data_IF_687916761449
#
_entry.id   IF_687916761449
#
_cell.length_a   1.000
_cell.length_b   1.000
_cell.length_c   1.000
_cell.angle_alpha   90.00
_cell.angle_beta   90.00
_cell.angle_gamma   90.00
#
_symmetry.space_group_name_H-M   'P 1'
#
loop_
_entity.id
_entity.type
_entity.pdbx_description
1 polymer ?
#
# COMPACT_ATOMS: atom_id res chain seq x y z
N UNK A 1 -27.56 -27.09 4.18
CA UNK A 1 -27.05 -25.81 3.23
C UNK A 1 -28.09 -25.49 2.36
N UNK A 2 -29.64 -26.34 2.24
CA UNK A 2 -30.53 -26.11 1.32
C UNK A 2 -31.24 -25.16 2.05
N UNK A 3 -31.75 -25.14 3.68
CA UNK A 3 -32.47 -24.09 4.20
C UNK A 3 -31.70 -22.24 4.05
N UNK A 4 -30.48 -22.83 3.91
CA UNK A 4 -29.77 -21.48 4.02
C UNK A 4 -29.93 -20.59 2.83
N UNK A 5 -29.76 -21.48 1.76
CA UNK A 5 -30.11 -21.12 0.31
C UNK A 5 -31.12 -20.41 0.07
N UNK A 6 -32.39 -21.15 0.93
CA UNK A 6 -33.57 -20.84 0.38
C UNK A 6 -34.20 -19.27 1.20
N UNK A 7 -33.71 -19.44 2.76
CA UNK A 7 -33.62 -17.62 3.15
C UNK A 7 -32.94 -16.38 2.62
N UNK A 8 -31.76 -16.78 1.73
CA UNK A 8 -31.11 -15.68 0.81
C UNK A 8 -31.88 -15.30 -0.47
N UNK A 9 -32.70 -16.24 -1.13
CA UNK A 9 -34.05 -15.53 -2.07
C UNK A 9 -34.73 -14.58 -1.27
N UNK A 10 -35.37 -14.90 0.05
CA UNK A 10 -36.43 -14.19 0.72
C UNK A 10 -36.26 -12.51 0.92
N UNK A 11 -34.77 -12.38 1.54
CA UNK A 11 -34.51 -11.17 1.95
C UNK A 11 -33.21 -10.73 1.04
N UNK A 12 -33.49 -10.32 -0.18
CA UNK A 12 -32.13 -9.60 -0.78
C UNK A 12 -31.80 -8.55 -0.41
N UNK A 13 -32.23 -7.54 0.63
CA UNK A 13 -31.86 -5.89 1.47
C UNK A 13 -31.31 -6.44 2.69
N UNK A 14 -32.07 -7.13 3.63
CA UNK A 14 -31.58 -6.74 5.03
C UNK A 14 -30.58 -7.36 5.66
N UNK A 15 -30.46 -8.76 5.58
CA UNK A 15 -29.10 -9.43 6.26
C UNK A 15 -27.88 -9.00 5.80
N UNK A 16 -27.47 -8.40 4.59
CA UNK A 16 -26.17 -8.20 3.72
C UNK A 16 -26.08 -6.63 3.99
N UNK A 17 -27.01 -5.79 4.19
CA UNK A 17 -26.84 -4.48 4.88
C UNK A 17 -26.63 -4.23 6.74
N UNK A 18 -27.45 -5.52 6.85
CA UNK A 18 -27.23 -5.30 8.73
C UNK A 18 -26.02 -5.72 9.18
N UNK A 19 -25.25 -6.59 8.45
CA UNK A 19 -24.10 -6.41 9.33
C UNK A 19 -22.77 -5.64 9.14
N UNK A 20 -22.66 -5.30 7.69
CA UNK A 20 -22.33 -4.15 7.27
C UNK A 20 -22.24 -2.25 7.33
N UNK A 21 -23.73 -2.11 7.81
CA UNK A 21 -23.87 -1.04 8.21
C UNK A 21 -24.11 -0.81 9.78
N UNK A 22 -23.70 -1.47 10.43
CA UNK A 22 -23.85 -1.53 11.88
C UNK A 22 -22.62 -0.44 12.25
N UNK A 23 -21.94 -0.55 11.72
CA UNK A 23 -20.53 0.27 12.56
C UNK A 23 -20.93 1.81 12.49
N UNK A 24 -21.00 2.65 11.42
CA UNK A 24 -21.76 3.45 11.02
C UNK A 24 -22.72 4.23 12.25
N UNK A 25 -23.78 3.77 12.29
CA UNK A 25 -25.24 3.85 13.51
C UNK A 25 -24.66 3.88 14.59
N UNK A 26 -23.43 2.86 14.96
CA UNK A 26 -22.71 2.75 16.42
C UNK A 26 -22.36 4.25 16.75
N UNK A 27 -21.25 4.74 15.67
CA UNK A 27 -20.23 6.16 15.92
C UNK A 27 -21.34 7.20 15.93
N UNK A 28 -22.53 6.99 15.13
CA UNK A 28 -23.46 8.35 15.26
C UNK A 28 -23.89 8.02 16.49
N UNK A 29 -25.04 6.95 16.89
CA UNK A 29 -25.34 7.22 18.43
C UNK A 29 -24.19 7.67 19.75
N UNK A 30 -22.58 7.34 19.65
CA UNK A 30 -21.44 7.66 20.65
C UNK A 30 -21.68 9.24 20.29
N UNK A 31 -21.93 9.68 18.94
CA UNK A 31 -21.91 11.17 18.58
C UNK A 31 -22.70 11.91 19.62
N UNK A 32 -23.86 11.19 19.23
CA UNK A 32 -25.56 12.25 19.60
C UNK A 32 -24.84 12.49 20.99
N UNK A 33 -24.90 11.42 21.63
CA UNK A 33 -24.58 11.09 23.34
C UNK A 33 -23.59 12.01 23.99
N UNK A 34 -22.56 12.08 22.96
CA UNK A 34 -21.62 12.90 23.19
C UNK A 34 -21.43 14.63 23.29
N UNK A 35 -22.23 15.02 22.14
CA UNK A 35 -22.80 16.24 21.81
C UNK A 35 -23.68 17.01 23.33
N UNK A 36 -24.76 15.88 23.76
CA UNK A 36 -25.89 16.21 24.36
C UNK A 36 -25.14 15.65 25.76
N UNK A 37 -24.00 15.46 26.22
CA UNK A 37 -23.06 15.51 27.71
C UNK A 37 -21.97 16.81 27.96
N UNK A 38 -21.25 17.00 26.34
CA UNK A 38 -20.53 17.97 26.05
C UNK A 38 -21.29 19.23 26.90
N UNK A 39 -22.42 19.77 26.21
CA UNK A 39 -23.29 20.43 26.61
C UNK A 39 -23.96 20.85 27.77
N UNK A 40 -24.31 19.55 28.73
CA UNK A 40 -23.88 19.80 29.87
C UNK A 40 -22.55 20.15 30.83
N UNK A 41 -21.22 20.20 30.01
CA UNK A 41 -20.26 20.22 30.65
C UNK A 41 -19.61 18.99 31.68
N UNK A 42 -20.33 17.95 31.26
CA UNK A 42 -19.98 16.79 32.07
C UNK A 42 -18.75 16.25 31.85
N UNK A 43 -17.94 16.61 30.91
CA UNK A 43 -16.75 16.25 30.37
C UNK A 43 -16.05 16.95 29.62
N UNK A 44 -14.47 17.22 28.97
CA UNK A 44 -14.28 18.20 27.92
C UNK A 44 -14.20 17.31 26.93
N UNK A 45 -14.10 17.57 25.80
CA UNK A 45 -13.97 16.85 24.13
C UNK A 45 -12.22 16.37 24.33
N UNK A 46 -11.27 17.03 24.63
CA UNK A 46 -10.12 16.20 24.37
C UNK A 46 -10.03 14.91 25.32
N UNK A 47 -10.39 14.59 26.60
CA UNK A 47 -10.89 13.65 27.69
C UNK A 47 -11.58 12.63 26.55
N UNK A 48 -12.62 12.63 25.96
CA UNK A 48 -13.17 11.84 25.08
C UNK A 48 -12.31 10.93 24.01
N UNK A 49 -11.90 12.68 23.11
CA UNK A 49 -11.10 11.87 22.01
C UNK A 49 -9.53 11.33 22.60
N UNK A 50 -8.90 11.16 23.70
CA UNK A 50 -7.79 10.56 24.34
C UNK A 50 -8.22 8.86 24.54
N UNK A 51 -9.36 9.12 25.66
CA UNK A 51 -10.06 7.65 25.98
C UNK A 51 -10.46 6.49 24.74
N UNK A 52 -10.97 8.14 23.84
CA UNK A 52 -11.42 6.67 22.90
C UNK A 52 -10.12 6.48 21.44
N UNK A 53 -8.89 7.12 21.59
CA UNK A 53 -7.77 6.98 20.72
C UNK A 53 -7.01 5.34 21.51
N UNK A 54 -6.97 5.51 23.07
CA UNK A 54 -6.72 4.52 23.66
C UNK A 54 -6.79 3.31 23.44
N UNK A 55 -8.52 3.90 23.75
CA UNK A 55 -9.19 2.15 23.65
C UNK A 55 -9.37 1.49 22.07
N UNK A 56 -9.14 2.39 20.84
CA UNK A 56 -9.09 1.56 19.71
C UNK A 56 -7.40 1.11 19.18
N UNK A 57 -6.24 1.21 19.86
CA UNK A 57 -4.68 1.11 19.31
C UNK A 57 -4.91 -0.68 19.72
N UNK A 58 -5.37 -1.17 21.29
CA UNK A 58 -5.05 -2.17 20.64
C UNK A 58 -5.90 -3.21 19.96
N UNK A 59 -7.17 -2.75 19.75
CA UNK A 59 -7.51 -3.44 18.69
C UNK A 59 -7.28 -3.44 17.18
N UNK A 60 -6.82 -2.13 16.27
CA UNK A 60 -6.21 -1.82 15.47
C UNK A 60 -4.39 -2.77 15.87
N UNK A 61 -3.75 -2.89 16.74
CA UNK A 61 -2.76 -4.03 16.90
C UNK A 61 -3.28 -5.55 16.84
N UNK A 62 -4.14 -5.68 17.12
CA UNK A 62 -4.51 -7.06 17.03
C UNK A 62 -5.62 -7.35 15.62
N UNK A 63 -6.38 -5.85 14.91
CA UNK A 63 -6.54 -6.44 13.44
C UNK A 63 -5.25 -6.56 12.24
N UNK A 64 -4.33 -5.47 12.92
CA UNK A 64 -2.56 -5.79 12.11
C UNK A 64 -2.08 -6.75 12.07
N UNK A 65 -2.03 -7.38 13.28
CA UNK A 65 -1.30 -8.91 13.86
C UNK A 65 -1.92 -9.71 13.11
N UNK A 66 -3.79 -10.07 13.10
CA UNK A 66 -4.28 -10.89 12.23
C UNK A 66 -3.77 -10.67 10.92
N UNK A 67 -4.51 -9.59 10.16
CA UNK A 67 -3.78 -9.46 8.74
C UNK A 67 -2.72 -10.35 8.58
N UNK A 68 -1.45 -9.00 9.20
CA UNK A 68 -0.17 -10.19 8.56
C UNK A 68 0.42 -11.15 9.20
N UNK A 69 -0.21 -11.81 10.04
CA UNK A 69 -0.41 -13.34 10.17
C UNK A 69 -0.65 -14.09 8.68
N UNK A 70 -1.58 -13.31 8.15
CA UNK A 70 -2.99 -14.49 7.35
C UNK A 70 -2.23 -14.34 6.00
N UNK A 71 -1.52 -13.06 5.59
CA UNK A 71 -0.37 -12.61 4.49
C UNK A 71 0.97 -13.15 4.30
N UNK A 72 1.88 -13.18 5.57
CA UNK A 72 2.76 -13.59 5.84
C UNK A 72 3.51 -15.03 5.17
N UNK A 73 2.46 -16.20 5.45
CA UNK A 73 2.67 -17.36 5.25
C UNK A 73 2.51 -17.83 3.88
N UNK A 74 1.30 -17.40 3.21
CA UNK A 74 1.05 -17.05 1.36
C UNK A 74 2.09 -16.31 0.58
N UNK A 75 2.26 -15.05 0.73
CA UNK A 75 3.28 -14.24 -0.28
C UNK A 75 4.77 -14.85 0.27
N UNK A 76 5.25 -15.75 0.81
CA UNK A 76 6.81 -16.12 1.30
C UNK A 76 7.67 -14.82 1.53
N UNK A 77 7.09 -13.72 2.15
CA UNK A 77 7.94 -12.18 2.14
C UNK A 77 9.23 -12.73 2.71
N UNK A 78 10.14 -12.04 2.06
CA UNK A 78 11.47 -12.64 2.39
C UNK A 78 11.77 -11.04 3.72
N UNK A 79 11.78 -9.97 3.23
CA UNK A 79 11.71 -9.25 4.43
C UNK A 79 11.30 -9.51 6.12
N UNK A 80 12.17 -8.32 6.68
CA UNK A 80 11.69 -8.52 8.48
C UNK A 80 10.30 -8.36 8.59
N UNK A 81 9.97 -9.45 9.20
CA UNK A 81 7.94 -9.39 9.85
C UNK A 81 7.82 -8.11 10.33
N UNK A 82 8.38 -8.15 11.58
CA UNK A 82 8.65 -6.52 12.63
C UNK A 82 8.37 -5.38 11.70
N UNK A 83 8.97 -5.14 10.54
CA UNK A 83 8.91 -4.33 9.97
C UNK A 83 7.52 -3.67 8.93
N UNK A 84 7.04 -4.74 8.64
CA UNK A 84 5.89 -5.33 7.78
C UNK A 84 4.60 -4.77 8.84
N UNK A 85 4.71 -5.65 9.91
CA UNK A 85 3.77 -5.82 11.13
C UNK A 85 3.69 -3.90 11.85
N UNK A 86 4.77 -3.40 12.04
CA UNK A 86 5.11 -1.82 11.81
C UNK A 86 3.92 -0.47 11.11
N UNK A 87 4.76 -0.93 9.63
CA UNK A 87 3.93 -0.24 8.59
C UNK A 87 2.45 -0.60 8.54
N UNK A 88 1.99 -2.26 8.48
CA UNK A 88 0.10 -1.82 8.60
C UNK A 88 -0.12 -1.16 9.96
N UNK A 89 0.64 -1.57 10.93
CA UNK A 89 0.33 -0.93 12.29
C UNK A 89 -0.22 0.38 12.22
N UNK A 90 0.82 1.25 11.61
CA UNK A 90 0.57 3.04 10.97
C UNK A 90 0.34 2.90 10.07
N UNK A 91 -0.10 2.45 8.89
CA UNK A 91 -1.19 2.36 8.15
C UNK A 91 -2.77 2.54 8.56
N UNK A 92 -2.83 1.27 9.93
CA UNK A 92 -4.30 0.99 9.94
C UNK A 92 -4.74 2.60 10.79
N UNK A 93 -3.96 3.09 11.52
CA UNK A 93 -3.71 3.55 12.59
C UNK A 93 -4.13 5.27 11.81
N UNK A 94 -3.31 5.09 10.32
CA UNK A 94 -3.91 7.48 10.19
C UNK A 94 -4.51 6.67 9.23
N UNK A 95 -4.96 5.85 8.47
CA UNK A 95 -6.77 5.37 7.57
C UNK A 95 -7.63 5.73 8.84
N UNK A 96 -7.41 5.34 9.71
CA UNK A 96 -8.77 5.65 10.86
C UNK A 96 -8.62 7.01 11.14
N UNK A 97 -7.49 7.83 11.75
CA UNK A 97 -7.35 9.02 12.04
C UNK A 97 -7.70 10.12 10.73
N UNK A 98 -7.99 9.55 9.96
CA UNK A 98 -8.51 10.19 8.31
C UNK A 98 -9.81 10.24 8.28
N UNK A 99 -10.16 8.62 8.71
CA UNK A 99 -12.14 8.38 8.72
C UNK A 99 -12.79 9.55 9.58
N UNK A 100 -11.96 9.31 10.93
CA UNK A 100 -12.59 10.43 11.80
C UNK A 100 -12.61 11.82 11.66
N UNK A 101 -11.16 12.31 11.13
CA UNK A 101 -11.29 13.64 10.92
C UNK A 101 -12.56 14.42 9.77
N UNK A 102 -12.51 13.41 8.94
CA UNK A 102 -13.96 13.36 7.37
C UNK A 102 -15.00 13.52 8.56
N UNK A 103 -15.41 12.70 9.08
CA UNK A 103 -16.59 12.16 9.82
C UNK A 103 -16.81 13.55 10.96
N UNK A 104 -15.66 14.05 11.35
CA UNK A 104 -16.28 14.93 12.22
C UNK A 104 -16.25 16.39 11.71
N UNK A 105 -16.09 16.63 10.16
CA UNK A 105 -16.61 17.64 9.44
C UNK A 105 -18.09 17.73 9.13
N UNK A 106 -18.40 16.49 8.86
CA UNK A 106 -19.51 16.31 7.75
C UNK A 106 -20.70 16.08 9.19
N UNK A 107 -21.80 16.65 9.24
CA UNK A 107 -22.93 16.51 9.87
C UNK A 107 -23.76 15.64 9.56
N UNK A 108 -23.86 15.20 8.51
CA UNK A 108 -24.57 14.67 7.97
C UNK A 108 -24.27 12.71 7.29
N UNK A 109 -24.62 11.67 7.96
CA UNK A 109 -24.09 10.45 7.79
C UNK A 109 -23.80 9.47 6.27
N UNK A 110 -25.22 10.24 5.43
CA UNK A 110 -24.82 9.65 4.32
C UNK A 110 -23.76 10.13 3.27
N UNK A 111 -23.92 11.38 3.94
CA UNK A 111 -22.52 12.20 2.93
C UNK A 111 -21.41 11.74 3.32
N UNK A 112 -21.22 11.47 4.63
CA UNK A 112 -20.40 11.33 5.53
C UNK A 112 -19.04 10.11 4.62
N UNK A 113 -20.29 9.06 4.36
CA UNK A 113 -19.79 7.67 4.11
C UNK A 113 -19.64 7.97 2.50
N UNK A 114 -20.05 8.61 1.76
CA UNK A 114 -19.79 8.61 0.23
C UNK A 114 -18.66 10.01 0.15
N UNK A 115 -18.33 10.71 1.15
CA UNK A 115 -17.08 11.48 0.80
C UNK A 115 -15.57 10.38 1.28
N UNK A 116 -15.84 9.81 2.52
CA UNK A 116 -15.07 8.66 2.81
C UNK A 116 -14.42 7.45 1.71
N UNK A 117 -15.61 7.23 1.26
CA UNK A 117 -15.29 6.52 -0.04
C UNK A 117 -14.44 7.02 -1.14
N UNK A 118 -15.26 8.42 -1.59
CA UNK A 118 -14.45 8.96 -2.57
C UNK A 118 -13.06 9.75 -2.21
N UNK A 119 -12.64 9.93 -0.78
CA UNK A 119 -11.18 10.21 -1.11
C UNK A 119 -10.64 8.89 -0.46
N UNK A 120 -10.72 7.70 -0.51
CA UNK A 120 -10.19 6.68 -0.57
C UNK A 120 -9.71 6.10 -1.61
N UNK A 121 -10.70 6.13 -2.48
CA UNK A 121 -10.33 6.29 -4.14
C UNK A 121 -10.03 7.08 -4.57
N UNK A 122 -9.75 7.96 -4.55
CA UNK A 122 -9.05 9.18 -5.00
C UNK A 122 -7.36 8.79 -4.39
N UNK A 123 -7.34 8.58 -2.98
CA UNK A 123 -5.77 8.36 -2.63
C UNK A 123 -5.23 7.21 -2.83
N UNK A 124 -5.90 5.81 -3.66
CA UNK A 124 -5.88 4.66 -4.15
C UNK A 124 -5.00 5.13 -5.16
N UNK A 125 -5.97 6.20 -6.00
CA UNK A 125 -5.46 6.42 -7.57
C UNK A 125 -4.24 7.05 -7.50
N UNK A 126 -3.73 8.03 -6.55
CA UNK A 126 -2.55 8.88 -6.59
C UNK A 126 -1.22 8.22 -5.39
N UNK A 127 -1.48 7.02 -5.22
CA UNK A 127 -0.41 6.27 -4.41
C UNK A 127 0.84 5.80 -4.97
N UNK A 128 0.88 5.58 -5.95
CA UNK A 128 2.20 5.74 -6.58
C UNK A 128 1.94 4.02 -7.51
N UNK A 129 0.90 3.32 -7.18
CA UNK A 129 0.48 2.02 -8.18
C UNK A 129 0.00 2.16 -9.19
N UNK A 130 -0.99 2.89 -9.61
CA UNK A 130 -1.42 3.41 -10.84
C UNK A 130 -0.73 4.09 -11.75
N UNK A 131 -0.83 5.05 -11.27
CA UNK A 131 0.28 6.49 -11.63
C UNK A 131 1.56 6.60 -10.88
N UNK A 132 2.73 6.74 -12.52
CA UNK A 132 4.23 7.19 -11.51
C UNK A 132 3.78 8.39 -10.99
N UNK A 133 4.43 9.07 -10.11
CA UNK A 133 4.72 10.28 -10.01
C UNK A 133 5.28 10.86 -10.35
N UNK A 134 6.33 10.48 -11.28
CA UNK A 134 7.25 11.49 -12.14
C UNK A 134 5.54 12.08 -13.69
N UNK A 135 4.80 11.01 -14.07
CA UNK A 135 3.74 11.22 -14.62
C UNK A 135 2.59 12.67 -14.09
N UNK A 136 2.49 12.69 -12.77
CA UNK A 136 1.29 13.72 -11.83
C UNK A 136 2.00 14.94 -12.19
N UNK A 137 1.46 15.84 -13.53
CA UNK A 137 1.62 17.20 -13.25
C UNK A 137 1.70 17.70 -12.13
N UNK A 138 2.63 19.12 -11.83
CA UNK A 138 2.71 20.05 -10.60
C UNK A 138 2.10 20.26 -9.88
N UNK A 139 0.61 20.65 -10.51
CA UNK A 139 -0.63 21.19 -9.96
C UNK A 139 -1.04 20.10 -8.74
N UNK A 140 -1.21 18.43 -9.22
CA UNK A 140 -1.47 17.03 -7.99
C UNK A 140 -0.51 16.93 -7.43
N UNK A 141 0.83 17.00 -7.60
CA UNK A 141 1.39 16.13 -7.19
C UNK A 141 1.41 16.63 -5.48
N UNK A 142 0.49 17.54 -5.10
CA UNK A 142 0.86 17.58 -3.14
C UNK A 142 -0.26 16.80 -2.92
N UNK A 143 -1.04 15.84 -3.68
CA UNK A 143 -2.16 14.55 -3.34
C UNK A 143 -1.57 13.46 -3.70
N UNK A 144 -0.12 13.19 -3.82
CA UNK A 144 0.57 12.05 -3.90
C UNK A 144 1.13 12.19 -2.30
N UNK A 145 1.35 13.56 -1.94
CA UNK A 145 1.97 13.48 -0.97
C UNK A 145 0.95 13.33 0.64
N UNK A 146 0.01 13.45 0.41
CA UNK A 146 -1.45 13.67 1.30
C UNK A 146 -2.04 12.30 1.36
N UNK A 147 -1.67 11.20 0.46
CA UNK A 147 -2.33 10.01 0.68
C UNK A 147 -1.47 9.09 1.76
N UNK A 148 -2.35 8.54 2.63
CA UNK A 148 -2.14 7.98 3.15
C UNK A 148 -1.86 6.19 2.92
N UNK A 149 -1.85 6.31 1.57
CA UNK A 149 -1.41 5.04 0.69
C UNK A 149 -0.44 4.99 0.21
N UNK A 150 -0.17 6.10 0.00
CA UNK A 150 1.57 6.19 -0.96
C UNK A 150 2.65 5.78 0.45
N UNK A 151 2.39 5.88 1.64
CA UNK A 151 3.91 5.88 2.16
C UNK A 151 3.47 4.45 2.71
N UNK A 152 2.39 3.44 2.99
CA UNK A 152 2.60 2.33 3.25
C UNK A 152 2.87 1.23 2.26
N UNK A 153 2.61 1.59 0.88
CA UNK A 153 2.84 0.98 -0.36
C UNK A 153 4.17 0.69 -0.68
N UNK A 154 4.95 2.17 -0.54
CA UNK A 154 6.01 2.08 -1.01
C UNK A 154 7.52 1.60 0.70
N UNK A 155 6.60 1.73 1.65
CA UNK A 155 7.72 0.96 2.75
C UNK A 155 7.41 -0.60 2.39
N UNK A 156 6.07 -1.14 1.86
CA UNK A 156 6.34 -2.76 1.69
C UNK A 156 6.82 -2.85 0.84
N UNK A 157 7.43 -2.33 -0.15
CA UNK A 157 8.24 -2.17 -1.44
C UNK A 157 9.66 -2.47 -0.81
N UNK A 158 10.07 -1.11 0.10
CA UNK A 158 10.91 -1.33 0.05
C UNK A 158 11.44 -2.29 1.26
N UNK A 159 10.63 -3.14 2.27
CA UNK A 159 10.12 -4.57 2.75
C UNK A 159 11.06 -5.90 2.21
N UNK A 160 10.23 -5.47 0.74
CA UNK A 160 10.68 -7.17 0.03
C UNK A 160 11.74 -6.73 -0.37
N UNK A 161 11.89 -5.70 -1.37
CA UNK A 161 12.77 -5.27 -2.51
C UNK A 161 14.45 -4.30 -1.73
N UNK A 162 14.51 -4.28 -0.63
CA UNK A 162 15.51 -4.23 -0.07
C UNK A 162 16.48 -5.07 0.26
N UNK A 163 16.77 -6.27 -0.41
CA UNK A 163 17.72 -7.21 -0.37
C UNK A 163 18.93 -7.03 -1.03
N UNK A 164 20.23 -7.06 -0.20
CA UNK A 164 21.20 -7.16 -0.96
C UNK A 164 21.56 -8.12 -2.31
N UNK A 165 20.76 -8.75 -2.31
CA UNK A 165 20.88 -10.07 -3.35
C UNK A 165 20.09 -9.26 -4.96
N UNK A 166 21.43 -8.98 -5.61
CA UNK A 166 20.59 -9.10 -7.25
C UNK A 166 19.80 -9.84 -7.72
N UNK A 167 18.62 -9.39 -8.32
CA UNK A 167 17.93 -10.81 -8.58
C UNK A 167 18.93 -11.39 -9.83
N UNK A 168 19.54 -12.11 -9.75
CA UNK A 168 20.41 -12.64 -10.58
C UNK A 168 21.47 -11.61 -11.07
N UNK A 169 22.66 -12.26 -11.50
CA UNK A 169 23.53 -11.69 -12.67
C UNK A 169 22.96 -12.35 -13.79
N UNK A 170 21.92 -11.58 -13.82
CA UNK A 170 21.21 -12.11 -15.35
C UNK A 170 20.58 -11.00 -16.27
N UNK A 171 21.53 -10.69 -17.31
CA UNK A 171 21.63 -9.68 -17.86
C UNK A 171 20.27 -9.68 -18.74
N UNK A 172 19.31 -8.29 -18.41
CA UNK A 172 18.01 -8.36 -19.40
C UNK A 172 17.84 -8.62 -19.99
N UNK A 173 18.82 -8.69 -21.74
CA UNK A 173 18.96 -9.49 -22.47
C UNK A 173 18.32 -11.23 -22.75
N UNK A 174 18.72 -11.79 -21.29
CA UNK A 174 18.78 -13.02 -21.36
C UNK A 174 17.03 -13.11 -20.82
N UNK A 175 16.22 -12.38 -20.34
CA UNK A 175 15.30 -12.47 -20.11
C UNK A 175 14.02 -12.70 -21.64
N UNK A 176 14.56 -11.23 -22.19
CA UNK A 176 13.77 -11.22 -23.64
C UNK A 176 14.44 -12.22 -24.52
N UNK A 177 15.06 -12.89 -24.44
CA UNK A 177 15.33 -14.51 -24.99
C UNK A 177 14.94 -15.98 -24.43
N UNK A 178 14.65 -15.76 -23.67
CA UNK A 178 13.47 -16.71 -22.86
C UNK A 178 12.15 -16.47 -23.21
N UNK A 179 11.99 -15.10 -23.32
CA UNK A 179 10.28 -14.74 -23.91
C UNK A 179 10.04 -14.60 -25.06
N UNK A 180 11.27 -14.72 -26.06
CA UNK A 180 11.45 -14.71 -27.34
C UNK A 180 10.90 -13.78 -28.07
N UNK A 181 11.05 -12.41 -27.07
CA UNK A 181 10.53 -11.15 -27.76
C UNK A 181 12.01 -10.42 -28.54
N UNK A 182 13.34 -11.48 -28.53
CA UNK A 182 14.35 -10.69 -28.86
C UNK A 182 14.36 -10.43 -30.72
N UNK A 183 13.75 -9.07 -31.12
CA UNK A 183 13.63 -8.02 -31.85
C UNK A 183 14.81 -8.52 -33.31
N UNK A 184 14.12 -8.45 -34.16
CA UNK A 184 15.07 -9.36 -35.43
C UNK A 184 15.85 -8.02 -35.86
N UNK A 185 15.26 -6.95 -35.49
CA UNK A 185 15.79 -5.70 -35.25
C UNK A 185 17.04 -5.31 -34.85
N UNK A 186 17.86 -6.32 -33.82
CA UNK A 186 19.58 -6.16 -33.23
C UNK A 186 19.97 -6.45 -33.88
N UNK A 187 20.07 -7.22 -35.04
CA UNK A 187 20.93 -7.67 -36.05
C UNK A 187 21.45 -6.54 -36.59
N UNK A 188 20.38 -5.82 -37.13
CA UNK A 188 20.53 -4.41 -37.83
C UNK A 188 21.47 -3.59 -37.19
N UNK A 189 21.62 -3.66 -36.15
CA UNK A 189 22.63 -2.75 -35.49
C UNK A 189 23.89 -2.99 -35.05
N UNK A 190 24.01 -4.05 -35.52
CA UNK A 190 25.32 -5.12 -34.62
C UNK A 190 25.82 -5.31 -36.54
N UNK A 191 25.49 -5.43 -37.84
CA UNK A 191 26.41 -5.61 -38.44
C UNK A 191 26.68 -3.67 -39.07
N UNK A 192 26.68 -2.93 -38.40
CA UNK A 192 26.85 -1.56 -38.60
C UNK A 192 27.87 -1.16 -37.67
N UNK A 193 28.41 -2.12 -36.65
CA UNK A 193 29.72 -1.90 -36.16
C UNK A 193 31.03 -2.94 -36.51
N UNK A 194 32.17 -2.10 -36.82
CA UNK A 194 32.83 -2.79 -37.59
C UNK A 194 33.47 -4.16 -36.41
N UNK A 195 33.76 -5.15 -36.76
CA UNK A 195 34.60 -6.17 -36.38
C UNK A 195 35.44 -5.73 -35.71
N UNK A 196 35.95 -6.02 -34.12
CA UNK A 196 37.56 -6.92 -33.71
C UNK A 196 37.96 -7.98 -34.57
N UNK A 197 39.03 -7.82 -35.73
CA UNK A 197 39.25 -8.50 -35.76
C UNK A 197 40.17 -9.66 -35.19
N UNK A 198 40.01 -11.14 -34.88
CA UNK A 198 40.74 -11.89 -34.37
C UNK A 198 42.16 -12.28 -34.68
N UNK A 199 42.97 -11.31 -34.50
CA UNK A 199 44.35 -10.83 -34.35
C UNK A 199 44.91 -10.75 -32.93
N UNK A 200 44.95 -11.70 -31.98
CA UNK A 200 45.98 -11.04 -30.87
C UNK A 200 45.64 -12.17 -29.69
N UNK A 201 45.62 -13.15 -30.14
CA UNK A 201 45.75 -14.54 -29.34
C UNK A 201 46.94 -15.02 -29.37
N UNK A 202 48.17 -15.04 -29.28
CA UNK A 202 49.54 -15.13 -28.98
C UNK A 202 50.84 -14.05 -28.81
N UNK A 203 51.34 -14.59 -27.99
CA UNK A 203 52.50 -13.47 -27.72
C UNK A 203 52.03 -12.67 -26.57
N UNK A 204 52.20 -12.05 -25.31
CA UNK A 204 53.10 -12.04 -24.81
C UNK A 204 52.96 -12.49 -22.88
N UNK A 205 54.17 -13.60 -22.89
CA UNK A 205 54.72 -14.02 -21.34
C UNK A 205 55.90 -12.69 -21.33
N UNK A 206 55.92 -11.61 -20.41
CA UNK A 206 56.74 -10.98 -19.38
C UNK A 206 56.39 -10.07 -18.72
N UNK A 207 56.43 -9.65 -17.63
CA UNK A 207 56.19 -9.00 -16.21
C UNK A 207 56.77 -7.48 -16.75
N UNK A 208 56.30 -6.41 -15.61
CA UNK A 208 56.19 -6.16 -14.42
C UNK A 208 55.50 -4.98 -13.82
N UNK A 209 55.40 -5.22 -12.14
CA UNK A 209 55.33 -4.25 -11.50
C UNK A 209 55.92 -2.84 -12.04
N UNK A 210 54.71 -1.89 -11.64
CA UNK A 210 55.58 -0.55 -11.31
C UNK A 210 54.53 0.54 -11.02
N UNK A 211 54.13 1.58 -10.54
CA UNK A 211 53.83 2.62 -10.42
C UNK A 211 52.11 3.12 -10.30
N UNK A 212 51.61 2.90 -9.31
CA UNK A 212 52.09 4.50 -8.43
C UNK A 212 51.79 5.80 -9.43
N UNK A 213 51.47 6.49 -9.71
CA UNK A 213 50.51 7.91 -9.13
C UNK A 213 49.36 8.08 -8.99
#
# INVERSE_FOLDING_TARGET
MGIMMATMFWQPKDSMQGITNHLIPAFIQERFIFVRETSHNAYKASSYTIVGLITYLPFLALQATVYAAIVWKPLQLDGPFLYFLIVLYIFLLSTKSFVVFVSSVVPNYTLGYAEVIAFTMLFFLFCGYFLDSYDIPGYWRWMHYMSTMTYPYEGLLMNEYQINETFGRIEGYSILNSLSIGLKENFKWQKGQPHPTSEGIAHDSQMPLGWIA
#
